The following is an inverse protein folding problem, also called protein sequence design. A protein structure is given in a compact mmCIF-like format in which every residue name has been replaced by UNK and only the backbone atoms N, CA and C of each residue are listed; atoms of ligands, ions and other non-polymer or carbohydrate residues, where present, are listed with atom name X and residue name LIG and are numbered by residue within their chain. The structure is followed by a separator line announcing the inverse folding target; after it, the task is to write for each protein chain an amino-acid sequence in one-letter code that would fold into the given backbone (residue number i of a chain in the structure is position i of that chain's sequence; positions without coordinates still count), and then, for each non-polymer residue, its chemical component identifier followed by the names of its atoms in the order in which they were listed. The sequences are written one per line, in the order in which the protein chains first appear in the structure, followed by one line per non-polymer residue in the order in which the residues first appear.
data_IF_465343660676
#
_entry.id   IF_465343660676
#
_cell.length_a   1.000
_cell.length_b   1.000
_cell.length_c   1.000
_cell.angle_alpha   90.00
_cell.angle_beta   90.00
_cell.angle_gamma   90.00
#
_symmetry.space_group_name_H-M   'P 1'
#
loop_
_entity.id
_entity.type
_entity.pdbx_description
1 polymer ?
#
# COMPACT_ATOMS: atom_id res chain seq x y z
N UNK A 1 -5.09 20.85 -14.06
CA UNK A 1 -5.65 19.70 -13.41
C UNK A 1 -4.49 20.05 -11.68
N UNK A 2 -5.22 20.52 -10.60
CA UNK A 2 -4.61 20.39 -9.28
C UNK A 2 -3.38 19.20 -9.27
N UNK A 3 -2.12 19.45 -9.87
CA UNK A 3 -1.20 18.40 -9.23
C UNK A 3 -1.12 17.85 -8.31
N UNK A 4 -1.57 16.50 -7.77
CA UNK A 4 -1.36 16.10 -6.58
C UNK A 4 -0.22 14.97 -6.77
N UNK A 5 0.59 14.49 -7.68
CA UNK A 5 1.31 13.85 -8.06
C UNK A 5 2.75 14.47 -7.33
N UNK A 6 3.38 13.93 -5.98
CA UNK A 6 4.72 14.69 -5.53
C UNK A 6 5.51 12.84 -6.32
N UNK A 7 6.67 13.48 -6.75
CA UNK A 7 8.16 13.07 -7.84
C UNK A 7 6.89 12.11 -8.95
N UNK A 8 5.86 12.52 -9.42
CA UNK A 8 5.33 11.38 -10.87
C UNK A 8 4.27 10.67 -9.91
N UNK A 9 4.36 10.54 -8.85
CA UNK A 9 3.41 9.32 -7.75
C UNK A 9 2.43 10.09 -6.60
N UNK A 10 1.12 9.61 -6.64
CA UNK A 10 0.38 9.83 -5.94
C UNK A 10 0.57 9.32 -4.50
N UNK A 11 1.11 8.17 -4.45
CA UNK A 11 2.11 8.11 -2.68
C UNK A 11 3.15 7.83 -3.01
N UNK A 12 3.73 7.75 -1.64
CA UNK A 12 4.91 7.38 -1.56
C UNK A 12 5.33 5.83 -0.80
N UNK A 13 4.22 5.26 -0.56
CA UNK A 13 4.58 3.72 0.46
C UNK A 13 4.30 2.57 -0.87
N UNK A 14 3.92 3.10 -1.74
CA UNK A 14 3.66 2.17 -3.20
C UNK A 14 5.13 1.28 -3.03
N UNK A 15 6.18 1.68 -3.44
CA UNK A 15 7.38 0.81 -3.33
C UNK A 15 7.47 -0.27 -2.14
N UNK A 16 7.55 -0.26 -1.47
CA UNK A 16 7.69 -0.50 -0.12
C UNK A 16 6.76 -1.09 0.20
N UNK A 17 4.92 -1.22 0.25
CA UNK A 17 3.97 -2.42 0.29
C UNK A 17 4.52 -3.17 -0.80
N UNK A 18 5.00 -3.14 -2.17
CA UNK A 18 5.38 -4.01 -2.98
C UNK A 18 6.47 -4.79 -2.52
N UNK A 19 7.81 -4.18 -1.64
CA UNK A 19 8.42 -5.12 -1.03
C UNK A 19 8.23 -6.06 0.00
N UNK A 20 7.58 -5.40 0.83
CA UNK A 20 7.19 -6.26 2.28
C UNK A 20 5.99 -7.27 1.52
N UNK A 21 5.04 -7.17 0.67
CA UNK A 21 4.32 -8.15 -0.13
C UNK A 21 5.15 -9.19 -0.59
N UNK A 22 6.24 -8.83 -1.71
CA UNK A 22 7.17 -10.16 -2.04
C UNK A 22 7.74 -10.92 -1.06
N UNK A 23 8.43 -9.97 0.12
CA UNK A 23 8.90 -10.64 1.24
C UNK A 23 7.80 -11.82 1.65
N UNK A 24 7.04 -11.49 1.59
CA UNK A 24 6.08 -12.32 2.34
C UNK A 24 5.49 -13.21 1.50
N UNK A 25 5.68 -13.16 0.37
CA UNK A 25 5.55 -14.33 -0.46
C UNK A 25 4.03 -14.41 -1.23
N UNK A 26 3.44 -13.03 -1.00
CA UNK A 26 1.65 -13.15 -1.25
C UNK A 26 1.81 -12.44 -2.29
N UNK A 27 0.63 -12.52 -3.30
CA UNK A 27 0.16 -12.08 -4.68
C UNK A 27 -0.58 -11.34 -4.07
N UNK A 28 -0.61 -10.03 -5.29
CA UNK A 28 -1.95 -9.16 -4.77
C UNK A 28 -2.90 -9.38 -4.59
N UNK A 29 -3.66 -10.50 -5.13
CA UNK A 29 -4.90 -10.83 -4.36
C UNK A 29 -4.88 -11.16 -3.10
N UNK A 30 -3.92 -11.90 -2.36
CA UNK A 30 -3.78 -12.35 -1.28
C UNK A 30 -3.55 -11.26 -0.41
N UNK A 31 -2.66 -10.18 -0.77
CA UNK A 31 -2.69 -8.78 0.22
C UNK A 31 -4.23 -8.15 0.66
N UNK A 32 -4.65 -8.37 -1.27
CA UNK A 32 -6.12 -7.91 -1.50
C UNK A 32 -7.04 -8.59 -0.04
N UNK A 33 -7.10 -9.79 0.34
CA UNK A 33 -7.81 -10.88 0.82
C UNK A 33 -7.54 -10.13 2.74
N UNK A 34 -6.49 -10.13 2.71
CA UNK A 34 -5.97 -9.79 4.30
C UNK A 34 -6.65 -8.51 4.42
N UNK A 35 -6.52 -7.45 4.09
CA UNK A 35 -6.74 -5.96 4.32
C UNK A 35 -8.35 -6.25 4.10
N UNK A 36 -9.00 -7.21 3.04
CA UNK A 36 -10.55 -7.31 3.56
C UNK A 36 -11.32 -8.02 4.47
N UNK A 37 -10.32 -8.96 5.55
CA UNK A 37 -10.10 -9.32 6.40
C UNK A 37 -10.37 -8.52 7.62
N UNK A 38 -9.17 -8.05 7.63
CA UNK A 38 -8.77 -6.66 8.69
C UNK A 38 -9.84 -5.45 8.11
N UNK A 39 -10.71 -5.58 7.46
CA UNK A 39 -11.91 -4.40 7.60
C UNK A 39 -11.41 -3.00 6.12
N UNK A 40 -10.51 -3.25 5.75
CA UNK A 40 -9.98 -2.53 4.26
C UNK A 40 -11.05 -3.09 3.08
N UNK A 41 -11.87 -2.69 2.96
CA UNK A 41 -12.58 -3.41 1.46
C UNK A 41 -11.70 -2.21 0.32
N UNK A 42 -11.36 -2.93 -0.47
CA UNK A 42 -9.97 -3.07 -1.58
C UNK A 42 -10.52 -3.81 -2.78
N UNK A 43 -9.93 -3.69 -3.59
CA UNK A 43 -9.75 -4.49 -4.99
C UNK A 43 -8.09 -4.93 -5.64
N UNK A 44 -8.56 -6.13 -6.15
CA UNK A 44 -7.50 -5.98 -6.71
C UNK A 44 -6.02 -5.15 -7.24
N UNK A 45 -7.13 -4.79 -8.18
CA UNK A 45 -6.73 -3.64 -9.03
C UNK A 45 -6.17 -2.16 -8.38
N UNK A 46 -7.34 -1.79 -7.49
CA UNK A 46 -6.46 -0.98 -6.41
C UNK A 46 -5.28 -0.97 -5.63
N UNK A 47 -4.57 -2.51 -5.26
CA UNK A 47 -3.81 -2.65 -4.65
C UNK A 47 -2.29 -2.73 -5.88
N UNK A 48 -2.42 -2.88 -6.93
CA UNK A 48 -1.94 -3.06 -8.07
C UNK A 48 -1.46 -1.16 -8.37
N UNK A 49 -2.53 -0.39 -8.08
CA UNK A 49 -2.38 0.94 -8.29
C UNK A 49 -1.84 1.72 -7.44
N UNK A 50 -1.66 0.88 -6.35
CA UNK A 50 -1.03 1.67 -4.92
C UNK A 50 0.29 0.86 -5.25
N UNK A 51 0.74 0.33 -5.46
CA UNK A 51 2.43 -0.35 -5.56
C UNK A 51 2.75 0.74 -6.62
N UNK A 52 1.92 0.82 -7.92
CA UNK A 52 2.73 1.60 -9.20
C UNK A 52 2.38 3.24 -9.09
N UNK A 53 1.96 3.87 -7.82
CA UNK A 53 1.89 4.85 -8.17
C UNK A 53 0.85 5.92 -8.40
N UNK A 54 -0.16 5.06 -8.87
CA UNK A 54 -1.18 5.54 -9.66
C UNK A 54 -2.48 5.71 -8.70
N UNK A 55 -2.62 5.83 -7.40
CA UNK A 55 -3.43 5.85 -7.07
C UNK A 55 -2.93 6.49 -5.53
N UNK A 56 -3.35 7.46 -4.35
CA UNK A 56 -3.87 7.68 -3.01
C UNK A 56 -3.62 6.44 -2.19
N UNK A 57 -3.05 6.99 -1.56
CA UNK A 57 -3.20 6.11 0.28
C UNK A 57 -3.99 6.58 1.31
N UNK A 58 -5.04 6.09 1.77
CA UNK A 58 -5.58 6.85 2.87
C UNK A 58 -4.59 6.81 4.07
N UNK A 59 -4.83 7.37 5.12
CA UNK A 59 -4.09 6.83 6.50
C UNK A 59 -4.33 6.02 7.06
N UNK A 60 -5.93 5.38 7.02
CA UNK A 60 -6.01 4.32 7.38
C UNK A 60 -5.64 2.98 6.66
N UNK A 61 -5.52 3.30 5.61
CA UNK A 61 -5.19 2.21 4.53
C UNK A 61 -3.55 1.96 4.92
N UNK A 62 -2.85 3.06 5.01
CA UNK A 62 -1.59 2.81 5.73
C UNK A 62 -1.25 2.25 6.97
N UNK A 63 -2.06 2.66 7.57
CA UNK A 63 -2.16 2.00 8.90
C UNK A 63 -2.39 0.14 8.98
N UNK A 64 -3.48 0.18 8.55
CA UNK A 64 -3.75 -1.37 8.10
C UNK A 64 -2.65 -1.89 7.51
N UNK A 65 -2.36 -1.48 6.40
CA UNK A 65 -1.50 -2.37 5.66
C UNK A 65 0.27 -2.87 6.29
N UNK A 66 0.44 -1.32 6.87
CA UNK A 66 1.78 -2.13 8.13
C UNK A 66 1.50 -3.11 8.75
N UNK A 67 0.25 -2.99 9.44
CA UNK A 67 -0.32 -4.22 10.31
C UNK A 67 -0.27 -5.33 9.56
N UNK A 68 -0.78 -5.72 8.49
CA UNK A 68 -1.09 -6.92 7.71
C UNK A 68 0.76 -7.27 7.37
N UNK A 69 1.41 -6.79 6.77
CA UNK A 69 2.79 -6.80 6.80
C UNK A 69 3.26 -7.03 7.15
N UNK A 70 3.51 -6.95 8.48
CA UNK A 70 3.77 -7.14 9.45
C UNK A 70 5.39 -5.98 9.84
N UNK A 71 5.19 -4.88 9.09
CA UNK A 71 6.30 -3.62 8.80
C UNK A 71 5.52 -2.69 9.63
N UNK A 72 6.56 -0.99 10.00
CA UNK A 72 6.31 -0.05 11.10
C UNK A 72 5.66 1.05 10.04
N UNK A 73 4.54 1.13 10.12
CA UNK A 73 4.34 2.90 9.51
C UNK A 73 5.31 3.79 8.95
N UNK A 74 6.22 3.81 9.70
CA UNK A 74 7.13 5.14 9.30
C UNK A 74 8.33 3.80 8.81
N UNK A 75 8.28 2.88 8.48
CA UNK A 75 9.43 2.45 7.07
C UNK A 75 8.26 2.83 6.29
N UNK A 76 6.75 1.96 5.78
CA UNK A 76 6.28 2.24 4.40
C UNK A 76 6.71 3.83 4.29
N UNK A 77 6.92 5.18 5.32
CA UNK A 77 6.36 6.50 5.11
C UNK A 77 7.97 6.96 4.49
N UNK A 78 9.13 6.06 4.84
CA UNK A 78 10.45 6.45 4.38
C UNK A 78 10.76 7.53 5.76
N UNK A 79 10.61 7.12 6.53
CA UNK A 79 10.91 7.97 8.18
C UNK A 79 12.13 7.05 8.62
N UNK A 80 12.37 5.89 8.49
CA UNK A 80 13.32 4.88 8.94
C UNK A 80 14.87 4.61 8.07
#
# INVERSE_FOLDING_TARGET
MKAYDFHGKRNICGDRIREARLRARLSQSDLCRRLQLAGVIVERDVISRIENGGRFVADFEVVVIADVLEVSVDWLLGKE
#
